data_IF_831211646726
#
_entry.id   IF_831211646726
#
_cell.length_a   1.000
_cell.length_b   1.000
_cell.length_c   1.000
_cell.angle_alpha   90.00
_cell.angle_beta   90.00
_cell.angle_gamma   90.00
#
_symmetry.space_group_name_H-M   'P 1'
#
loop_
_entity.id
_entity.type
_entity.pdbx_description
1 polymer ?
#
# COMPACT_ATOMS: atom_id res chain seq x y z
N UNK A 1 19.59 -53.14 -10.89
CA UNK A 1 19.56 -53.62 -9.53
C UNK A 1 20.75 -54.36 -8.82
N UNK A 2 21.84 -54.43 -9.58
CA UNK A 2 23.45 -54.05 -9.15
C UNK A 2 23.74 -52.77 -8.49
N UNK A 3 23.73 -52.07 -9.84
CA UNK A 3 24.01 -50.39 -9.27
C UNK A 3 23.02 -49.60 -8.09
N UNK A 4 22.02 -49.94 -8.07
CA UNK A 4 20.90 -49.96 -6.33
C UNK A 4 21.62 -50.75 -5.64
N UNK A 5 22.31 -51.66 -5.24
CA UNK A 5 22.67 -52.57 -4.14
C UNK A 5 24.26 -51.89 -4.23
N UNK A 6 24.42 -51.73 -4.90
CA UNK A 6 26.43 -50.98 -4.77
C UNK A 6 25.81 -48.92 -4.36
N UNK A 7 24.87 -49.33 -4.37
CA UNK A 7 24.60 -47.07 -4.27
C UNK A 7 24.22 -47.46 -2.50
N UNK A 8 23.46 -48.25 -2.68
CA UNK A 8 22.95 -48.57 -0.60
C UNK A 8 24.26 -48.80 0.25
N UNK A 9 24.96 -49.92 -0.44
CA UNK A 9 26.02 -50.16 0.41
C UNK A 9 27.10 -49.30 1.04
N UNK A 10 27.17 -48.20 -0.79
CA UNK A 10 27.70 -47.09 -0.27
C UNK A 10 27.48 -46.07 0.73
N UNK A 11 26.57 -45.71 0.25
CA UNK A 11 25.67 -44.83 1.83
C UNK A 11 25.98 -45.64 3.06
N UNK A 12 25.86 -46.94 3.55
CA UNK A 12 25.95 -47.41 4.72
C UNK A 12 27.67 -47.35 5.22
N UNK A 13 28.44 -47.65 4.28
CA UNK A 13 29.60 -46.74 4.29
C UNK A 13 29.77 -45.74 4.69
N UNK A 14 29.43 -44.38 4.32
CA UNK A 14 29.64 -42.74 4.78
C UNK A 14 28.48 -42.62 5.75
N UNK A 15 27.24 -43.31 6.27
CA UNK A 15 26.88 -43.49 7.35
C UNK A 15 27.50 -44.07 8.27
N UNK A 16 27.82 -45.17 8.53
CA UNK A 16 29.04 -45.21 9.36
C UNK A 16 30.26 -44.12 9.96
N UNK A 17 30.94 -44.10 8.89
CA UNK A 17 31.97 -42.70 8.72
C UNK A 17 31.22 -41.55 9.89
N UNK A 18 29.81 -41.06 9.10
CA UNK A 18 29.09 -40.00 9.76
C UNK A 18 28.99 -39.97 10.82
N UNK A 19 28.62 -41.79 11.56
CA UNK A 19 28.44 -41.98 12.28
C UNK A 19 29.59 -41.47 13.92
N UNK A 20 30.83 -41.88 13.35
CA UNK A 20 32.39 -41.43 14.19
C UNK A 20 32.32 -40.66 13.94
N UNK A 21 32.46 -39.61 12.93
CA UNK A 21 32.62 -38.29 12.86
C UNK A 21 31.71 -37.43 13.58
N UNK A 22 30.60 -37.51 13.60
CA UNK A 22 29.05 -37.09 14.63
C UNK A 22 29.62 -37.34 16.16
N UNK A 23 29.95 -38.76 16.60
CA UNK A 23 30.55 -38.94 17.90
C UNK A 23 31.68 -38.50 18.54
N UNK A 24 32.75 -37.84 17.17
CA UNK A 24 33.71 -37.24 17.86
C UNK A 24 33.39 -35.36 17.36
N UNK A 25 32.24 -34.77 17.09
CA UNK A 25 32.46 -33.38 17.03
C UNK A 25 32.81 -33.05 16.00
N UNK A 26 33.30 -33.60 14.76
CA UNK A 26 33.64 -33.29 13.37
C UNK A 26 32.57 -32.71 12.54
N UNK A 27 32.55 -31.30 13.00
CA UNK A 27 31.86 -30.32 12.16
C UNK A 27 31.72 -30.36 10.44
N UNK A 28 33.45 -30.32 10.40
CA UNK A 28 33.45 -30.51 8.56
C UNK A 28 33.37 -32.11 8.36
N UNK A 29 33.65 -32.73 8.59
CA UNK A 29 33.86 -33.78 8.48
C UNK A 29 31.97 -34.59 8.47
N UNK A 30 31.59 -34.65 9.51
CA UNK A 30 29.67 -34.59 9.72
C UNK A 30 29.04 -34.00 8.18
N UNK A 31 29.21 -32.88 7.94
CA UNK A 31 29.16 -32.20 7.00
C UNK A 31 28.99 -32.80 5.77
N UNK A 32 30.92 -33.14 4.83
CA UNK A 32 30.86 -33.63 4.11
C UNK A 32 30.58 -35.10 3.79
N UNK A 33 30.26 -35.67 4.91
CA UNK A 33 29.36 -37.05 4.95
C UNK A 33 28.19 -36.67 4.20
N UNK A 34 27.16 -35.77 5.22
CA UNK A 34 26.17 -35.83 4.26
C UNK A 34 25.70 -35.07 2.86
N UNK A 35 26.91 -34.13 2.69
CA UNK A 35 26.53 -33.92 1.39
C UNK A 35 26.99 -34.28 0.17
N UNK A 36 27.70 -35.88 1.01
CA UNK A 36 28.35 -37.00 -0.47
C UNK A 36 27.21 -37.57 -0.31
N UNK A 37 26.02 -38.47 0.70
CA UNK A 37 25.26 -38.99 0.52
C UNK A 37 24.35 -38.32 -0.38
N UNK A 38 24.00 -37.14 -0.24
CA UNK A 38 22.79 -35.97 -1.34
C UNK A 38 23.39 -36.52 -2.84
N UNK A 39 24.81 -36.49 -3.09
CA UNK A 39 25.60 -36.22 -4.20
C UNK A 39 25.44 -37.75 -4.91
N UNK A 40 25.83 -38.91 -4.14
CA UNK A 40 25.82 -39.52 -4.28
C UNK A 40 24.19 -40.31 -4.77
N UNK A 41 23.10 -40.06 -4.52
CA UNK A 41 21.57 -39.92 -4.33
C UNK A 41 21.34 -39.25 -5.80
N UNK A 42 21.86 -38.22 -5.63
CA UNK A 42 21.40 -37.16 -7.13
C UNK A 42 22.04 -37.51 -7.78
N UNK A 43 23.44 -38.08 -8.38
CA UNK A 43 23.72 -38.66 -9.07
C UNK A 43 23.22 -40.12 -9.87
N UNK A 44 22.71 -41.07 -8.95
CA UNK A 44 21.83 -42.09 -9.13
C UNK A 44 20.36 -41.58 -9.21
N UNK A 45 20.03 -40.48 -9.66
CA UNK A 45 18.50 -39.88 -9.94
C UNK A 45 17.53 -40.43 -9.12
N UNK A 46 18.10 -40.98 -8.03
CA UNK A 46 16.90 -41.90 -6.96
C UNK A 46 16.51 -40.76 -5.90
N UNK A 47 15.56 -39.97 -6.02
CA UNK A 47 15.05 -38.97 -5.52
C UNK A 47 13.93 -39.44 -4.35
N UNK A 48 13.45 -40.73 -4.39
CA UNK A 48 12.47 -41.41 -3.16
C UNK A 48 14.13 -42.05 -2.18
N UNK A 49 15.17 -42.44 -2.59
CA UNK A 49 16.20 -43.09 -1.82
C UNK A 49 16.59 -41.16 -0.93
N UNK A 50 17.06 -40.43 -2.07
CA UNK A 50 17.01 -39.14 -1.39
C UNK A 50 16.04 -38.59 -0.04
N UNK A 51 15.25 -38.78 -0.41
CA UNK A 51 13.95 -38.02 0.60
C UNK A 51 14.05 -38.79 1.79
N UNK A 52 14.09 -40.34 1.99
CA UNK A 52 14.36 -41.05 2.70
C UNK A 52 15.42 -41.12 3.70
N UNK A 53 16.86 -40.92 2.94
CA UNK A 53 18.12 -40.26 3.66
C UNK A 53 17.91 -38.77 4.29
N UNK A 54 17.50 -37.80 3.32
CA UNK A 54 17.39 -36.16 4.25
C UNK A 54 16.62 -36.75 5.46
N UNK A 55 15.21 -37.45 5.72
CA UNK A 55 14.48 -37.81 6.68
C UNK A 55 15.59 -38.67 7.86
N UNK A 56 16.26 -39.38 7.58
CA UNK A 56 16.78 -40.78 8.36
C UNK A 56 18.19 -39.50 9.30
N UNK A 57 18.92 -38.64 8.38
CA UNK A 57 19.96 -37.75 8.59
C UNK A 57 19.48 -36.48 9.93
N UNK A 58 18.38 -36.01 9.24
CA UNK A 58 17.64 -35.22 10.22
C UNK A 58 17.13 -35.66 11.06
N UNK A 59 16.53 -36.68 11.81
CA UNK A 59 15.74 -37.66 12.87
C UNK A 59 16.67 -37.83 13.70
N UNK A 60 18.18 -38.29 13.18
CA UNK A 60 19.44 -38.75 13.89
C UNK A 60 19.60 -38.27 15.31
N UNK A 61 19.26 -38.97 16.90
CA UNK A 61 20.00 -38.44 17.79
C UNK A 61 21.30 -37.61 18.06
N UNK A 62 21.53 -36.73 18.07
CA UNK A 62 22.26 -35.72 18.10
C UNK A 62 23.60 -35.51 17.00
N UNK A 63 22.68 -34.99 15.84
CA UNK A 63 23.27 -34.40 14.80
C UNK A 63 23.83 -33.25 14.60
N UNK A 64 24.25 -32.67 13.88
CA UNK A 64 25.07 -31.32 14.56
C UNK A 64 24.23 -30.09 13.63
N UNK A 65 24.05 -29.49 13.66
CA UNK A 65 23.44 -28.05 13.93
C UNK A 65 23.95 -27.74 11.58
N UNK A 66 24.86 -27.52 11.62
CA UNK A 66 25.58 -27.07 10.98
C UNK A 66 25.96 -28.00 9.27
N UNK A 67 25.48 -29.44 9.92
CA UNK A 67 25.57 -30.70 8.79
C UNK A 67 23.63 -30.61 8.52
N UNK A 68 22.95 -30.12 9.35
CA UNK A 68 21.38 -30.10 8.83
C UNK A 68 21.24 -29.36 8.05
N UNK A 69 22.02 -27.87 8.17
CA UNK A 69 22.10 -26.80 7.72
C UNK A 69 22.66 -27.05 6.00
N UNK A 70 23.98 -27.54 6.08
CA UNK A 70 24.35 -27.64 4.81
C UNK A 70 23.94 -28.56 3.86
N UNK A 71 23.15 -29.59 4.23
CA UNK A 71 22.55 -30.67 3.86
C UNK A 71 20.75 -30.27 2.97
N UNK A 72 20.18 -29.21 3.85
CA UNK A 72 18.86 -28.57 3.32
C UNK A 72 19.58 -27.79 2.35
N UNK A 73 20.29 -26.87 2.44
CA UNK A 73 21.24 -26.08 1.06
C UNK A 73 21.35 -26.51 0.06
N UNK A 74 22.45 -27.63 0.16
CA UNK A 74 22.81 -28.75 -1.05
C UNK A 74 21.48 -29.30 -1.37
N UNK A 75 20.36 -29.72 -0.96
CA UNK A 75 18.96 -30.50 -1.71
C UNK A 75 18.72 -29.03 -2.33
N UNK A 76 17.92 -28.42 -1.53
CA UNK A 76 17.60 -26.77 -2.09
C UNK A 76 18.25 -26.42 -4.15
N UNK A 77 19.36 -26.45 -4.22
CA UNK A 77 19.95 -26.87 -5.52
C UNK A 77 18.96 -27.68 -6.18
N UNK A 78 19.41 -28.86 -5.55
CA UNK A 78 18.80 -29.68 -6.59
C UNK A 78 17.36 -29.85 -6.88
N UNK A 79 16.32 -28.82 -6.05
CA UNK A 79 15.14 -28.74 -6.88
C UNK A 79 14.69 -28.04 -8.06
N UNK A 80 15.88 -27.27 -8.32
CA UNK A 80 15.51 -26.58 -9.94
C UNK A 80 15.99 -27.38 -11.13
N UNK A 81 16.42 -28.98 -10.66
CA UNK A 81 17.24 -29.84 -11.57
C UNK A 81 16.18 -31.22 -11.77
N UNK A 82 15.37 -31.08 -11.14
CA UNK A 82 14.38 -32.39 -11.06
C UNK A 82 13.34 -32.18 -12.25
N UNK A 83 13.38 -33.58 -12.87
CA UNK A 83 13.04 -33.41 -14.42
C UNK A 83 11.13 -33.74 -14.12
N UNK A 84 10.70 -34.07 -13.17
CA UNK A 84 9.25 -34.18 -12.78
C UNK A 84 8.58 -32.99 -11.78
N UNK A 85 6.99 -32.62 -11.86
CA UNK A 85 6.61 -31.84 -10.74
C UNK A 85 6.29 -32.39 -9.86
N UNK A 86 6.00 -33.84 -9.96
CA UNK A 86 5.27 -34.52 -8.53
C UNK A 86 6.66 -34.83 -7.67
N UNK A 87 7.90 -34.88 -8.46
CA UNK A 87 9.12 -35.41 -7.47
C UNK A 87 9.98 -34.04 -6.95
N UNK A 88 9.45 -32.80 -7.82
CA UNK A 88 9.81 -31.54 -7.08
C UNK A 88 8.98 -31.20 -5.95
N UNK A 89 7.30 -31.57 -6.08
CA UNK A 89 6.55 -31.39 -4.40
C UNK A 89 7.27 -32.13 -3.34
N UNK A 90 7.36 -33.33 -3.68
CA UNK A 90 7.84 -34.31 -2.54
C UNK A 90 8.96 -33.74 -1.78
N UNK A 91 10.24 -33.33 -3.07
CA UNK A 91 11.04 -33.11 -2.42
C UNK A 91 10.84 -31.63 -1.50
N UNK A 92 9.98 -30.78 -1.72
CA UNK A 92 10.24 -29.68 -0.83
C UNK A 92 8.84 -30.35 0.37
N UNK A 93 8.30 -30.83 -0.16
CA UNK A 93 7.41 -31.26 1.10
C UNK A 93 8.42 -32.38 2.34
N UNK A 94 9.69 -32.90 1.95
CA UNK A 94 10.36 -33.63 2.71
C UNK A 94 11.55 -32.39 3.89
N UNK A 95 11.52 -31.43 2.38
CA UNK A 95 12.33 -30.35 3.31
C UNK A 95 11.67 -29.84 4.08
N UNK A 96 10.53 -29.31 4.17
CA UNK A 96 9.56 -28.42 4.57
C UNK A 96 8.81 -29.06 6.43
N UNK A 97 9.44 -30.92 5.93
CA UNK A 97 9.19 -31.26 7.30
C UNK A 97 10.39 -31.13 8.33
N UNK A 98 11.32 -31.38 7.43
CA UNK A 98 12.82 -31.25 7.87
C UNK A 98 13.17 -30.42 8.79
N UNK A 99 12.48 -29.23 8.11
CA UNK A 99 13.38 -27.94 8.60
C UNK A 99 12.18 -27.17 9.89
N UNK A 100 10.96 -28.13 9.76
CA UNK A 100 9.95 -27.37 11.14
C UNK A 100 10.26 -27.44 11.92
N UNK A 101 10.42 -26.67 12.82
CA UNK A 101 10.51 -26.16 14.27
C UNK A 101 12.17 -25.89 14.68
N UNK A 102 12.96 -25.92 13.48
CA UNK A 102 14.50 -25.80 13.89
C UNK A 102 14.94 -24.29 13.05
N UNK A 103 15.30 -22.89 14.38
CA UNK A 103 15.50 -21.86 13.82
C UNK A 103 16.67 -21.66 13.31
N UNK A 104 17.92 -22.54 13.06
CA UNK A 104 18.63 -22.01 12.00
C UNK A 104 18.49 -22.66 10.50
N UNK A 105 17.32 -23.20 10.70
CA UNK A 105 16.68 -23.82 8.82
C UNK A 105 15.52 -22.62 8.26
N UNK A 106 15.27 -21.69 8.93
CA UNK A 106 14.03 -21.01 8.52
C UNK A 106 13.80 -20.39 7.49
N UNK A 107 15.12 -19.58 7.45
CA UNK A 107 15.32 -18.74 6.32
C UNK A 107 14.84 -19.94 4.66
N UNK A 108 15.79 -20.86 4.79
CA UNK A 108 15.18 -22.14 3.76
C UNK A 108 13.84 -22.91 3.66
N UNK A 109 13.35 -22.51 4.56
CA UNK A 109 11.92 -23.24 5.04
C UNK A 109 11.17 -22.15 4.68
N UNK A 110 11.25 -20.58 4.44
CA UNK A 110 10.37 -19.67 4.08
C UNK A 110 10.97 -19.66 2.44
N UNK A 111 12.00 -20.01 1.68
CA UNK A 111 12.03 -20.41 0.74
C UNK A 111 11.46 -21.43 -0.16
N UNK A 112 11.83 -22.47 0.29
CA UNK A 112 10.88 -23.22 -0.21
C UNK A 112 9.37 -23.40 -0.07
N UNK A 113 8.85 -22.96 1.14
CA UNK A 113 7.43 -22.53 0.77
C UNK A 113 6.76 -21.71 0.06
N UNK A 114 7.72 -20.43 -0.65
CA UNK A 114 7.69 -19.79 -1.61
C UNK A 114 7.45 -20.57 -2.71
N UNK A 115 8.38 -21.26 -3.28
CA UNK A 115 8.43 -22.03 -4.28
C UNK A 115 7.45 -23.29 -4.56
N UNK A 116 7.18 -23.84 -3.48
CA UNK A 116 5.72 -24.69 -3.28
C UNK A 116 4.78 -23.96 -3.83
N UNK A 117 4.40 -22.57 -3.06
CA UNK A 117 3.20 -22.11 -3.47
C UNK A 117 3.16 -21.42 -4.63
N UNK A 118 4.24 -20.78 -5.38
CA UNK A 118 4.12 -20.48 -6.69
C UNK A 118 4.19 -21.81 -7.57
N UNK A 119 4.39 -23.47 -7.28
CA UNK A 119 3.78 -24.11 -8.15
C UNK A 119 2.10 -24.29 -7.93
N UNK A 120 1.69 -24.15 -6.43
CA UNK A 120 0.08 -24.97 -6.53
C UNK A 120 -0.48 -23.73 -7.31
N UNK A 121 0.09 -22.04 -6.90
CA UNK A 121 -0.97 -20.94 -7.92
C UNK A 121 -0.82 -21.70 -9.68
N UNK A 122 0.38 -22.33 -9.78
CA UNK A 122 0.58 -22.59 -11.10
C UNK A 122 -0.52 -23.41 -12.12
N UNK A 123 -0.95 -24.68 -11.17
CA UNK A 123 -2.04 -25.59 -11.27
C UNK A 123 -3.38 -24.89 -10.26
N UNK A 124 -3.38 -23.49 -10.02
CA UNK A 124 -4.59 -23.11 -9.89
C UNK A 124 -5.30 -22.88 -8.56
N UNK A 125 -4.46 -23.68 -7.88
CA UNK A 125 -4.69 -23.79 -6.16
C UNK A 125 -4.60 -22.75 -5.43
N UNK A 126 -5.07 -21.75 -5.59
CA UNK A 126 -4.61 -20.31 -4.94
C UNK A 126 -4.89 -20.40 -3.75
N UNK A 127 -6.17 -21.06 -2.92
CA UNK A 127 -6.41 -20.91 -1.43
C UNK A 127 -5.50 -21.97 -1.01
N UNK A 128 -4.82 -23.31 -1.80
CA UNK A 128 -3.71 -23.43 -0.71
C UNK A 128 -2.75 -22.87 -0.55
N UNK A 129 -2.24 -22.31 -1.56
CA UNK A 129 -0.86 -21.57 -1.51
C UNK A 129 -0.80 -20.46 -0.94
N UNK A 130 -2.38 -19.59 -0.87
CA UNK A 130 -1.99 -18.68 0.47
C UNK A 130 -1.99 -19.36 1.69
N UNK A 131 -2.70 -20.46 2.36
CA UNK A 131 -2.49 -20.70 3.48
C UNK A 131 -1.48 -21.35 3.66
N UNK A 132 -0.62 -22.19 3.20
CA UNK A 132 0.76 -22.52 3.68
C UNK A 132 1.45 -21.40 3.42
N UNK A 133 1.73 -20.20 2.55
CA UNK A 133 2.19 -19.26 2.55
C UNK A 133 1.71 -18.34 4.08
N UNK A 134 0.71 -18.24 4.66
CA UNK A 134 0.84 -17.91 6.00
C UNK A 134 1.47 -18.23 7.54
N UNK A 135 1.71 -19.41 7.13
CA UNK A 135 1.83 -20.37 7.98
C UNK A 135 3.24 -20.10 8.08
N UNK A 136 4.03 -19.54 7.55
CA UNK A 136 5.68 -18.95 7.87
C UNK A 136 5.06 -17.19 7.88
N UNK A 137 5.72 -17.08 9.65
CA UNK A 137 5.49 -15.54 10.15
C UNK A 137 7.30 -15.19 9.74
N UNK A 138 7.60 -14.44 8.16
CA UNK A 138 8.44 -13.72 8.19
C UNK A 138 9.15 -13.01 9.05
N UNK A 139 8.13 -12.12 9.60
CA UNK A 139 8.78 -10.94 9.99
C UNK A 139 9.33 -11.01 11.20
N UNK A 140 8.88 -12.45 12.17
CA UNK A 140 10.00 -13.08 13.15
C UNK A 140 11.49 -13.42 12.72
N UNK A 141 11.63 -13.31 11.74
CA UNK A 141 13.03 -13.94 11.07
C UNK A 141 14.21 -12.94 11.43
N UNK A 142 14.44 -12.77 12.37
CA UNK A 142 16.01 -11.95 12.81
C UNK A 142 17.14 -12.11 12.09
N UNK A 143 16.93 -12.96 10.89
CA UNK A 143 18.57 -12.94 10.18
C UNK A 143 18.14 -12.77 8.89
N UNK A 144 16.48 -13.09 8.41
CA UNK A 144 16.60 -12.37 6.76
C UNK A 144 16.38 -11.11 6.23
N UNK A 145 17.22 -11.34 5.29
CA UNK A 145 17.01 -9.56 4.85
C UNK A 145 15.88 -8.71 4.76
N UNK A 146 15.89 -7.73 4.93
CA UNK A 146 14.71 -6.54 5.03
C UNK A 146 13.97 -6.87 3.52
N UNK A 147 14.36 -7.00 2.53
CA UNK A 147 13.73 -6.74 1.48
C UNK A 147 13.08 -7.91 0.47
N UNK A 148 14.04 -9.70 1.37
CA UNK A 148 13.13 -10.70 1.18
C UNK A 148 11.89 -10.86 2.21
N UNK A 149 11.99 -10.15 3.27
CA UNK A 149 10.95 -10.06 4.00
C UNK A 149 9.37 -9.48 3.44
N UNK A 150 9.88 -8.05 3.25
CA UNK A 150 9.02 -7.48 2.65
C UNK A 150 8.41 -7.97 1.42
N UNK A 151 9.07 -8.21 0.48
CA UNK A 151 8.62 -9.18 -0.81
C UNK A 151 8.06 -10.68 -0.62
N UNK A 152 8.36 -11.05 0.55
CA UNK A 152 7.63 -12.63 0.97
C UNK A 152 6.35 -12.23 1.77
N UNK A 153 5.63 -10.83 2.22
CA UNK A 153 4.46 -9.97 3.14
C UNK A 153 3.56 -9.73 1.86
N UNK A 154 4.50 -9.03 0.71
CA UNK A 154 3.80 -8.77 -0.58
C UNK A 154 3.11 -9.70 -0.89
N UNK A 155 3.98 -11.16 -1.61
CA UNK A 155 3.23 -12.23 -2.27
C UNK A 155 2.03 -12.74 -1.51
N UNK A 156 2.25 -12.52 -0.16
CA UNK A 156 1.44 -13.79 0.98
C UNK A 156 0.09 -12.29 0.84
N UNK A 157 0.23 -10.79 0.80
CA UNK A 157 -0.50 -9.87 0.33
C UNK A 157 -1.29 -10.25 -1.46
N UNK A 158 -0.70 -10.44 -1.90
CA UNK A 158 -1.18 -10.57 -3.47
C UNK A 158 -2.32 -12.00 -3.51
N UNK A 159 -1.69 -13.60 -2.77
CA UNK A 159 -2.76 -14.38 -2.75
C UNK A 159 -3.93 -14.07 -1.99
N UNK A 160 -3.24 -13.03 -1.14
CA UNK A 160 -4.74 -13.03 -0.31
C UNK A 160 -6.13 -12.10 -0.99
N UNK A 161 -5.40 -11.45 -1.77
CA UNK A 161 -6.19 -10.51 -3.02
C UNK A 161 -6.74 -11.27 -3.86
N UNK A 162 -5.95 -12.32 -4.06
CA UNK A 162 -6.80 -13.14 -5.38
C UNK A 162 -7.86 -14.53 -4.57
N UNK A 163 -7.49 -14.32 -3.62
CA UNK A 163 -9.00 -15.62 -3.01
C UNK A 163 -9.83 -14.35 -2.34
N UNK A 164 -10.04 -13.59 -2.49
CA UNK A 164 -10.59 -12.37 -2.08
C UNK A 164 -10.75 -12.02 -0.35
N UNK A 165 -9.89 -12.57 0.28
CA UNK A 165 -9.70 -12.21 1.91
C UNK A 165 -9.04 -11.06 2.31
N UNK A 166 -10.09 -10.35 2.26
CA UNK A 166 -9.62 -8.66 2.01
C UNK A 166 -9.13 -8.37 3.77
N UNK A 167 -9.96 -8.96 4.56
CA UNK A 167 -9.63 -8.87 5.62
C UNK A 167 -8.25 -9.23 6.83
N UNK A 168 -7.98 -10.48 5.49
CA UNK A 168 -6.09 -11.21 6.02
C UNK A 168 -5.37 -10.23 5.33
N UNK A 169 -6.03 -9.55 3.76
CA UNK A 169 -4.78 -8.61 3.32
C UNK A 169 -4.68 -7.47 3.80
N UNK A 170 -5.67 -6.75 4.62
CA UNK A 170 -5.41 -5.38 5.84
C UNK A 170 -4.28 -5.77 6.48
N UNK A 171 -4.60 -7.10 7.20
CA UNK A 171 -3.54 -7.14 8.57
C UNK A 171 -2.21 -7.63 8.23
N UNK A 172 -1.83 -8.19 6.95
CA UNK A 172 -0.59 -8.31 6.50
C UNK A 172 0.06 -7.21 5.86
N UNK A 173 -0.57 -6.37 5.26
CA UNK A 173 -0.63 -4.92 4.85
C UNK A 173 -0.01 -4.19 6.34
N UNK A 174 -0.52 -4.23 7.17
CA UNK A 174 0.01 -3.72 8.35
C UNK A 174 1.24 -3.67 8.94
N UNK A 175 2.15 -5.11 8.37
CA UNK A 175 2.97 -5.76 9.27
C UNK A 175 4.44 -5.05 8.48
N UNK A 176 3.85 -4.66 7.60
CA UNK A 176 4.67 -3.68 6.34
C UNK A 176 4.60 -1.99 6.96
N UNK A 177 5.73 -1.41 7.46
CA UNK A 177 6.01 -0.20 7.81
C UNK A 177 6.63 0.60 7.06
N UNK A 178 5.37 1.68 6.35
CA UNK A 178 5.58 2.61 4.90
C UNK A 178 7.09 3.16 4.98
N UNK A 179 6.95 3.56 6.33
CA UNK A 179 8.71 4.25 6.49
C UNK A 179 9.94 3.30 5.80
N UNK A 180 9.58 1.96 5.87
CA UNK A 180 11.01 1.68 5.58
C UNK A 180 11.39 1.24 3.96
N UNK A 181 10.24 2.14 2.97
CA UNK A 181 10.80 2.52 1.72
C UNK A 181 11.38 3.88 1.74
N UNK A 182 11.08 4.88 2.57
CA UNK A 182 11.32 6.22 2.20
C UNK A 182 13.12 5.74 2.96
N UNK A 183 13.77 4.95 3.83
CA UNK A 183 14.86 5.16 4.43
C UNK A 183 16.23 4.68 3.57
N UNK A 184 16.46 5.71 3.11
CA UNK A 184 17.78 6.32 2.36
C UNK A 184 18.26 5.40 2.46
N UNK A 185 19.23 3.89 1.69
CA UNK A 185 20.16 3.26 1.63
C UNK A 185 21.44 3.53 1.84
N UNK A 186 21.72 5.11 1.99
CA UNK A 186 22.96 5.67 1.59
C UNK A 186 23.33 5.94 3.48
N UNK A 187 22.51 6.33 4.30
CA UNK A 187 22.84 6.41 5.04
C UNK A 187 22.63 5.25 6.40
N UNK A 188 23.63 4.42 5.92
CA UNK A 188 23.43 3.37 6.84
C UNK A 188 25.01 2.42 6.73
N UNK A 189 26.09 2.81 5.99
CA UNK A 189 27.50 1.99 6.20
C UNK A 189 28.25 2.46 7.73
N UNK A 190 27.15 1.91 8.42
CA UNK A 190 27.90 1.61 9.86
C UNK A 190 28.99 0.14 9.98
N UNK A 191 30.18 0.68 9.75
CA UNK A 191 31.08 -0.87 9.86
C UNK A 191 30.60 -1.74 10.97
N UNK A 192 30.34 -3.15 10.20
CA UNK A 192 29.76 -4.24 11.52
C UNK A 192 30.63 -4.08 12.14
N UNK A 193 30.09 -4.18 13.37
CA UNK A 193 30.87 -4.59 14.94
C UNK A 193 30.43 -6.05 15.26
N UNK A 194 31.77 -6.81 15.35
CA UNK A 194 31.99 -8.58 15.40
C UNK A 194 30.92 -8.50 16.31
N UNK A 195 30.16 -9.51 16.05
CA UNK A 195 28.82 -10.36 16.83
C UNK A 195 27.52 -10.44 16.21
N UNK A 196 27.63 -9.45 15.62
CA UNK A 196 26.15 -9.85 14.51
C UNK A 196 25.58 -10.70 13.65
N UNK A 197 24.66 -11.51 13.99
CA UNK A 197 24.09 -12.67 13.63
C UNK A 197 24.19 -12.01 11.86
N UNK A 198 24.66 -13.37 11.26
CA UNK A 198 24.76 -12.82 9.81
C UNK A 198 23.69 -12.62 8.97
N UNK A 199 23.25 -11.27 8.38
CA UNK A 199 21.68 -11.12 7.50
C UNK A 199 21.97 -11.89 6.59
N UNK A 200 21.73 -12.93 6.19
CA UNK A 200 21.46 -13.13 4.78
C UNK A 200 21.12 -12.53 3.70
N UNK A 201 22.26 -12.32 2.44
CA UNK A 201 21.87 -11.81 1.72
C UNK A 201 20.82 -11.82 0.86
N UNK A 202 20.27 -10.84 0.34
CA UNK A 202 19.17 -11.17 -0.31
C UNK A 202 19.36 -11.61 -1.84
N UNK A 203 18.69 -12.66 -2.17
CA UNK A 203 18.89 -13.25 -3.46
C UNK A 203 18.84 -12.08 -4.56
N UNK A 204 19.34 -12.59 -5.40
CA UNK A 204 19.52 -11.51 -6.86
C UNK A 204 18.48 -11.42 -7.54
N UNK A 205 17.52 -12.41 -7.46
CA UNK A 205 16.00 -12.59 -8.05
C UNK A 205 15.01 -12.04 -6.72
N UNK A 206 15.47 -10.68 -6.21
CA UNK A 206 14.48 -9.70 -5.49
C UNK A 206 14.42 -9.11 -5.99
N UNK A 207 12.70 -8.22 -6.05
CA UNK A 207 12.93 -6.75 -6.78
C UNK A 207 13.76 -5.68 -5.53
N UNK A 208 14.08 -4.84 -6.09
CA UNK A 208 14.62 -3.63 -5.74
C UNK A 208 13.59 -3.31 -5.03
N UNK A 209 14.50 -1.99 -3.32
CA UNK A 209 13.33 -1.41 -2.69
C UNK A 209 12.27 -0.46 -3.29
N UNK A 210 12.34 0.11 -4.49
CA UNK A 210 11.36 0.49 -5.07
C UNK A 210 10.79 0.38 -5.73
N UNK A 211 10.91 -0.73 -6.73
CA UNK A 211 10.02 -1.75 -7.54
C UNK A 211 9.26 -2.34 -6.23
N UNK A 212 9.67 -3.03 -4.80
CA UNK A 212 8.90 -3.43 -3.81
C UNK A 212 7.87 -2.40 -3.21
N UNK A 213 8.28 -1.34 -3.20
CA UNK A 213 7.23 -0.30 -2.85
C UNK A 213 6.02 0.14 -3.74
N UNK A 214 6.55 0.07 -5.07
CA UNK A 214 5.28 0.45 -6.62
C UNK A 214 4.93 -0.79 -6.04
N UNK A 215 4.99 -2.38 -5.74
CA UNK A 215 4.48 -3.52 -5.87
C UNK A 215 3.30 -3.30 -4.89
N UNK A 216 3.67 -2.78 -3.60
CA UNK A 216 2.89 -2.55 -2.33
C UNK A 216 2.01 -1.78 -2.45
N UNK A 217 1.98 -0.71 -3.10
CA UNK A 217 0.94 0.43 -3.33
C UNK A 217 0.05 -0.18 -4.53
N UNK A 218 0.36 -0.76 -5.50
CA UNK A 218 -0.36 -1.64 -6.41
C UNK A 218 -1.33 -2.05 -5.74
N UNK A 219 -0.65 -2.93 -4.96
CA UNK A 219 -1.81 -4.18 -4.31
C UNK A 219 -2.71 -3.44 -3.21
N UNK A 220 -1.95 -2.44 -2.85
CA UNK A 220 -2.77 -1.69 -1.76
C UNK A 220 -4.24 -1.00 -2.63
N UNK A 221 -3.74 -0.33 -3.93
CA UNK A 221 -4.80 0.44 -4.54
C UNK A 221 -5.76 -0.93 -4.61
N UNK A 222 -5.76 -1.78 -5.02
CA UNK A 222 -6.36 -3.06 -5.11
C UNK A 222 -7.54 -3.93 -4.24
N UNK A 223 -6.57 -3.75 -3.12
CA UNK A 223 -7.64 -3.62 -1.89
C UNK A 223 -8.32 -2.36 -1.73
N UNK A 224 -8.15 -1.16 -1.30
CA UNK A 224 -8.79 0.34 -1.52
C UNK A 224 -10.27 0.12 -2.67
N UNK A 225 -9.85 -0.20 -3.59
CA UNK A 225 -10.47 -0.14 -4.54
C UNK A 225 -11.71 -1.40 -4.27
N UNK A 226 -11.89 -1.97 -3.84
CA UNK A 226 -13.01 -2.82 -3.28
C UNK A 226 -13.84 -2.43 -2.13
N UNK A 227 -13.34 -1.75 -1.17
CA UNK A 227 -14.02 -0.72 -0.37
C UNK A 227 -14.25 0.41 -1.09
N UNK A 228 -14.05 1.30 -1.86
CA UNK A 228 -13.87 2.52 -2.37
C UNK A 228 -13.63 3.80 -1.39
N UNK A 229 -12.52 3.44 -0.72
CA UNK A 229 -11.88 4.25 0.15
C UNK A 229 -11.16 5.61 -1.23
N UNK A 230 -11.48 5.59 -1.83
CA UNK A 230 -11.20 6.76 -2.69
C UNK A 230 -9.63 7.73 -2.40
N UNK A 231 -9.60 8.05 -1.34
CA UNK A 231 -8.46 9.14 -0.47
C UNK A 231 -7.59 8.30 -0.36
N UNK A 232 -7.76 7.08 0.09
CA UNK A 232 -6.27 6.63 0.37
C UNK A 232 -5.65 5.86 -0.78
N UNK A 233 -6.65 5.18 -2.09
CA UNK A 233 -6.37 4.75 -3.33
C UNK A 233 -5.27 6.24 -3.55
N UNK A 234 -5.67 7.53 -3.76
CA UNK A 234 -5.03 8.72 -3.70
C UNK A 234 -3.78 9.37 -3.30
N UNK A 235 -3.62 8.80 -2.09
CA UNK A 235 -2.53 8.76 -0.75
C UNK A 235 -1.69 7.62 -1.88
N UNK A 236 -2.07 5.99 -2.10
CA UNK A 236 -1.19 5.51 -2.51
C UNK A 236 -0.62 5.48 -4.30
N UNK A 237 -1.34 6.49 -4.89
CA UNK A 237 -0.51 6.49 -6.09
C UNK A 237 0.14 7.90 -5.56
N UNK A 238 -0.08 8.96 -4.77
CA UNK A 238 0.39 9.89 -4.65
C UNK A 238 2.20 9.57 -4.11
N UNK A 239 2.09 8.66 -3.42
CA UNK A 239 3.38 7.67 -3.17
C UNK A 239 4.09 6.62 -4.11
N UNK A 240 3.51 6.39 -5.05
CA UNK A 240 3.85 6.13 -6.24
C UNK A 240 4.27 7.09 -7.28
N UNK A 241 3.85 8.09 -7.46
CA UNK A 241 4.14 9.44 -7.93
C UNK A 241 5.25 10.09 -7.84
N UNK A 242 5.34 9.77 -6.58
CA UNK A 242 6.75 10.59 -5.48
C UNK A 242 8.21 9.44 -5.42
N UNK A 243 8.13 8.52 -6.38
CA UNK A 243 8.98 7.36 -6.25
C UNK A 243 10.32 8.03 -7.58
N UNK A 244 11.61 8.20 -7.87
CA UNK A 244 12.30 9.10 -8.63
C UNK A 244 12.18 8.37 -9.94
N UNK A 245 12.25 7.21 -10.17
CA UNK A 245 12.35 6.35 -11.41
C UNK A 245 10.63 6.96 -12.27
N UNK A 246 9.54 7.39 -12.02
CA UNK A 246 8.54 7.43 -12.38
C UNK A 246 8.31 8.75 -12.52
N UNK A 247 8.92 9.82 -11.72
CA UNK A 247 8.86 11.27 -12.21
C UNK A 247 9.53 11.52 -13.00
N UNK A 248 10.76 11.31 -13.24
CA UNK A 248 11.82 11.55 -14.27
C UNK A 248 10.99 11.35 -15.92
N UNK A 249 10.04 9.54 -16.03
CA UNK A 249 9.41 9.67 -16.80
C UNK A 249 7.87 10.14 -17.58
N UNK A 250 7.57 11.17 -18.34
CA UNK A 250 6.59 11.54 -18.73
C UNK A 250 5.44 10.90 -19.17
N UNK A 251 5.52 9.25 -19.77
CA UNK A 251 4.24 8.55 -20.11
C UNK A 251 3.93 7.41 -18.51
N UNK A 252 5.38 7.47 -17.88
CA UNK A 252 4.57 6.64 -16.54
C UNK A 252 3.87 8.13 -15.71
N UNK A 253 4.33 8.96 -15.12
CA UNK A 253 3.59 10.24 -13.99
C UNK A 253 1.89 10.72 -14.90
N UNK A 254 2.06 10.87 -16.32
CA UNK A 254 0.93 11.63 -16.43
C UNK A 254 -0.08 10.36 -16.50
N UNK A 255 -0.59 9.25 -16.66
CA UNK A 255 -1.28 8.71 -16.16
C UNK A 255 -1.64 8.35 -14.41
N UNK A 256 -1.11 7.92 -13.71
CA UNK A 256 -0.84 8.20 -12.23
C UNK A 256 -1.46 9.81 -12.28
N UNK A 257 -0.98 11.06 -12.58
CA UNK A 257 -1.65 12.01 -12.24
C UNK A 257 -2.99 12.32 -12.83
N UNK A 258 -3.42 12.10 -13.62
CA UNK A 258 -4.63 12.33 -14.21
C UNK A 258 -5.66 10.85 -13.01
N UNK A 259 -4.92 9.37 -12.47
CA UNK A 259 -5.66 8.70 -11.68
C UNK A 259 -6.17 10.04 -10.24
N UNK A 260 -5.06 10.12 -10.05
CA UNK A 260 -4.54 11.35 -8.61
C UNK A 260 -6.09 12.52 -8.63
N UNK A 261 -5.98 12.88 -9.75
CA UNK A 261 -6.85 14.04 -9.85
C UNK A 261 -8.77 13.53 -10.44
N UNK A 262 -8.76 12.61 -10.65
CA UNK A 262 -10.08 11.67 -10.49
C UNK A 262 -10.45 11.05 -9.32
N UNK A 263 -9.51 10.44 -8.52
CA UNK A 263 -9.91 9.48 -7.02
C UNK A 263 -10.04 11.14 -5.95
N UNK A 264 -9.15 12.08 -5.77
CA UNK A 264 -9.26 13.57 -5.04
C UNK A 264 -10.88 14.12 -5.45
N UNK A 265 -11.20 14.40 -6.86
CA UNK A 265 -12.48 14.62 -7.20
C UNK A 265 -13.87 13.49 -6.58
N UNK A 266 -13.36 12.18 -6.61
CA UNK A 266 -14.58 11.49 -6.05
C UNK A 266 -14.38 11.23 -4.49
N UNK A 267 -13.35 11.86 -3.87
CA UNK A 267 -13.55 11.63 -2.79
C UNK A 267 -14.21 12.76 -1.97
N UNK A 268 -14.66 12.49 -0.71
CA UNK A 268 -15.95 12.92 0.45
C UNK A 268 -15.22 14.31 0.87
N UNK A 269 -16.21 15.16 0.96
CA UNK A 269 -14.90 16.72 1.41
C UNK A 269 -14.62 16.37 2.73
N UNK A 270 -13.22 16.51 2.74
CA UNK A 270 -12.56 15.92 4.24
C UNK A 270 -11.70 16.93 4.22
N UNK A 271 -11.48 17.58 5.55
CA UNK A 271 -9.84 18.54 5.58
C UNK A 271 -8.35 18.10 5.12
N UNK A 272 -8.60 16.58 4.95
CA UNK A 272 -7.16 15.79 4.59
C UNK A 272 -7.21 15.89 2.77
N UNK A 273 -8.75 15.89 2.24
CA UNK A 273 -9.00 15.80 0.85
C UNK A 273 -8.93 17.09 -0.02
N UNK A 274 -9.04 18.30 1.07
CA UNK A 274 -8.69 19.88 1.01
C UNK A 274 -6.97 20.25 0.43
N UNK A 275 -6.65 19.68 1.63
CA UNK A 275 -5.22 19.49 2.02
C UNK A 275 -4.45 18.70 0.56
N UNK A 276 -4.95 17.75 0.44
CA UNK A 276 -4.25 17.07 -0.90
C UNK A 276 -4.86 17.99 -2.14
N UNK A 277 -6.06 18.55 -2.21
CA UNK A 277 -6.32 19.41 -3.68
C UNK A 277 -5.30 20.33 -3.89
N UNK A 278 -4.90 20.94 -2.68
CA UNK A 278 -4.21 22.23 -2.69
C UNK A 278 -2.57 22.10 -2.85
N UNK A 279 -2.48 21.02 -2.35
CA UNK A 279 -1.16 20.08 -2.96
C UNK A 279 -0.47 20.20 -4.48
N UNK A 280 -1.91 19.50 -4.62
CA UNK A 280 -1.73 18.86 -6.29
C UNK A 280 -2.06 19.89 -7.08
N UNK A 281 -2.66 21.05 -6.20
CA UNK A 281 -2.63 22.08 -7.50
C UNK A 281 -1.54 23.08 -7.53
N UNK A 282 -0.62 23.34 -6.69
CA UNK A 282 1.01 23.41 -6.70
C UNK A 282 1.97 22.92 -7.52
N UNK A 283 1.79 21.45 -7.72
CA UNK A 283 2.39 20.74 -8.55
C UNK A 283 2.34 21.21 -9.86
N UNK A 284 3.59 21.50 -10.87
CA UNK A 284 4.52 22.08 -11.61
C UNK A 284 3.61 21.54 -12.86
N UNK A 285 3.82 19.80 -12.72
CA UNK A 285 3.92 19.18 -13.73
C UNK A 285 2.16 19.22 -14.02
N UNK A 286 1.06 19.68 -13.43
CA UNK A 286 -0.31 19.97 -13.79
C UNK A 286 -0.71 20.74 -15.12
N UNK A 287 0.19 21.91 -15.10
CA UNK A 287 0.43 22.67 -16.33
C UNK A 287 0.55 21.86 -17.68
N UNK A 288 0.86 20.95 -17.55
CA UNK A 288 0.79 20.15 -18.99
C UNK A 288 -0.43 18.52 -19.15
N UNK A 289 -0.95 18.76 -18.61
CA UNK A 289 -2.96 18.43 -18.21
C UNK A 289 -3.89 19.84 -17.98
N UNK A 290 -4.07 20.75 -18.39
CA UNK A 290 -5.09 21.95 -18.35
C UNK A 290 -6.35 21.75 -18.14
N UNK A 291 -7.10 20.60 -18.84
CA UNK A 291 -8.30 20.19 -18.11
C UNK A 291 -8.46 19.50 -16.78
N UNK A 292 -7.95 18.39 -16.55
CA UNK A 292 -7.93 18.42 -14.99
C UNK A 292 -7.15 19.26 -13.82
N UNK A 293 -6.24 20.06 -14.37
CA UNK A 293 -6.43 21.96 -13.71
C UNK A 293 -7.82 22.29 -13.08
N UNK A 294 -8.12 22.57 -14.49
CA UNK A 294 -9.70 23.46 -14.85
C UNK A 294 -10.51 22.48 -13.51
N UNK A 295 -10.75 21.63 -13.81
CA UNK A 295 -11.25 20.67 -12.65
C UNK A 295 -11.10 20.29 -11.39
N UNK A 296 -10.29 20.49 -10.95
CA UNK A 296 -9.54 20.66 -9.47
C UNK A 296 -9.88 22.05 -9.20
N UNK A 297 -9.56 23.40 -9.92
CA UNK A 297 -9.69 24.62 -9.41
C UNK A 297 -11.43 24.64 -9.63
N UNK A 298 -12.25 24.41 -10.46
CA UNK A 298 -13.52 24.63 -10.28
C UNK A 298 -14.46 23.35 -8.66
N UNK A 299 -14.16 22.90 -8.03
CA UNK A 299 -13.83 22.03 -7.20
C UNK A 299 -12.91 22.66 -5.67
N UNK A 300 -12.08 23.44 -6.32
CA UNK A 300 -11.63 24.08 -4.93
C UNK A 300 -11.95 25.16 -4.83
N UNK A 301 -12.55 26.52 -6.08
CA UNK A 301 -13.18 27.47 -6.07
C UNK A 301 -14.51 26.90 -5.07
N UNK A 302 -14.82 27.69 -4.21
CA UNK A 302 -15.94 28.15 -3.86
C UNK A 302 -17.55 28.33 -4.52
N UNK A 303 -17.56 28.28 -5.95
CA UNK A 303 -18.29 28.26 -6.96
C UNK A 303 -19.46 27.25 -6.62
N UNK A 304 -20.53 27.73 -7.83
CA UNK A 304 -21.89 26.84 -7.92
C UNK A 304 -21.34 26.18 -9.33
N UNK A 305 -21.00 24.71 -8.73
CA UNK A 305 -21.07 23.89 -10.74
C UNK A 305 -22.42 23.04 -10.80
N UNK A 306 -22.63 23.88 -12.19
CA UNK A 306 -23.27 22.87 -12.76
C UNK A 306 -22.85 21.70 -13.38
N UNK A 307 -23.70 20.49 -13.06
CA UNK A 307 -23.60 19.42 -13.17
C UNK A 307 -23.42 18.81 -14.62
N UNK A 308 -24.73 19.56 -15.95
CA UNK A 308 -24.93 19.14 -17.13
C UNK A 308 -23.73 19.69 -17.99
N UNK A 309 -22.97 20.82 -17.65
CA UNK A 309 -21.80 21.38 -18.21
C UNK A 309 -20.53 20.90 -18.00
N UNK A 310 -20.25 20.59 -16.70
CA UNK A 310 -19.23 19.33 -15.90
C UNK A 310 -19.60 18.09 -16.90
N UNK A 311 -20.28 17.66 -16.56
CA UNK A 311 -20.46 15.84 -17.35
C UNK A 311 -20.02 15.90 -18.45
N UNK A 312 -20.98 16.77 -19.34
CA UNK A 312 -20.65 16.57 -21.07
C UNK A 312 -19.24 17.44 -21.15
N UNK A 313 -18.30 18.23 -20.68
CA UNK A 313 -17.12 17.96 -20.95
C UNK A 313 -16.20 17.22 -20.93
N UNK A 314 -16.46 16.66 -19.39
CA UNK A 314 -15.30 15.32 -18.92
C UNK A 314 -15.86 13.95 -19.08
N UNK A 315 -16.70 13.70 -19.97
CA UNK A 315 -17.69 12.15 -20.42
C UNK A 315 -16.94 11.74 -21.12
N UNK A 316 -16.20 12.07 -22.27
CA UNK A 316 -15.82 11.40 -22.99
C UNK A 316 -14.81 10.75 -22.41
N UNK A 317 -13.84 11.56 -21.59
CA UNK A 317 -12.36 11.21 -20.74
C UNK A 317 -12.50 10.85 -19.64
N UNK A 318 -13.64 10.57 -19.05
CA UNK A 318 -14.20 9.62 -18.30
C UNK A 318 -14.38 8.18 -18.70
N UNK A 319 -15.24 7.98 -19.73
CA UNK A 319 -15.25 6.75 -20.41
C UNK A 319 -13.79 6.40 -21.25
N UNK A 320 -12.85 7.21 -21.61
CA UNK A 320 -11.70 6.55 -21.88
C UNK A 320 -10.60 6.32 -20.61
N UNK A 321 -10.37 6.92 -20.13
CA UNK A 321 -10.26 6.75 -18.33
C UNK A 321 -10.38 5.62 -17.78
N UNK A 322 -12.18 4.92 -17.75
CA UNK A 322 -12.94 3.87 -17.38
C UNK A 322 -12.49 2.47 -18.00
N UNK A 323 -11.89 2.96 -19.55
CA UNK A 323 -11.14 1.78 -20.36
C UNK A 323 -10.07 1.75 -20.64
N UNK A 324 -9.06 2.70 -19.44
CA UNK A 324 -7.72 2.02 -19.63
C UNK A 324 -7.22 1.53 -18.56
N UNK A 325 -6.37 0.07 -18.87
CA UNK A 325 -5.60 -0.87 -18.20
C UNK A 325 -5.43 -0.78 -16.40
N UNK A 326 -6.27 -0.94 -15.27
CA UNK A 326 -6.90 -0.99 -14.03
C UNK A 326 -8.18 -0.47 -13.84
N UNK A 327 -8.86 -0.45 -14.54
CA UNK A 327 -10.59 -0.13 -14.62
C UNK A 327 -10.96 0.16 -13.14
N UNK A 328 -10.70 1.43 -12.82
CA UNK A 328 -10.45 1.69 -11.07
C UNK A 328 -11.56 2.59 -10.98
N UNK A 329 -12.07 3.01 -12.06
CA UNK A 329 -13.88 3.53 -11.98
C UNK A 329 -14.76 2.88 -12.08
N UNK A 330 -15.42 2.33 -11.26
CA UNK A 330 -16.89 0.86 -11.29
C UNK A 330 -17.72 1.78 -12.07
N UNK A 331 -18.77 1.57 -12.17
CA UNK A 331 -20.03 2.31 -12.50
C UNK A 331 -21.02 3.23 -11.99
N UNK A 332 -20.10 2.69 -10.35
CA UNK A 332 -20.79 3.84 -9.23
C UNK A 332 -20.08 4.78 -9.01
N UNK A 333 -18.90 4.92 -10.01
CA UNK A 333 -17.76 6.37 -9.91
C UNK A 333 -18.59 7.48 -10.37
N UNK A 334 -19.60 6.79 -11.26
CA UNK A 334 -20.08 8.04 -12.26
C UNK A 334 -21.53 9.05 -11.30
N UNK A 335 -21.85 8.19 -10.36
CA UNK A 335 -22.68 7.81 -9.08
C UNK A 335 -21.82 9.04 -8.21
N UNK A 336 -21.60 8.64 -7.65
CA UNK A 336 -20.52 9.06 -6.76
C UNK A 336 -19.67 10.43 -6.87
N UNK A 337 -19.43 10.96 -8.28
CA UNK A 337 -18.74 12.20 -8.56
C UNK A 337 -20.33 12.83 -8.64
N UNK A 338 -21.38 12.80 -9.10
CA UNK A 338 -22.46 13.52 -8.63
C UNK A 338 -22.90 13.70 -7.86
N UNK A 339 -22.65 13.00 -6.71
CA UNK A 339 -22.92 12.75 -5.57
C UNK A 339 -22.46 13.92 -4.61
N UNK A 340 -20.83 14.09 -4.94
CA UNK A 340 -19.64 14.89 -4.49
C UNK A 340 -20.07 16.58 -5.15
N UNK A 341 -20.25 16.76 -6.04
CA UNK A 341 -20.34 17.94 -6.94
C UNK A 341 -21.90 18.32 -5.82
N UNK A 342 -23.11 17.65 -5.73
CA UNK A 342 -24.22 18.30 -4.95
C UNK A 342 -23.62 18.48 -3.99
N UNK A 343 -23.13 17.63 -2.89
CA UNK A 343 -22.60 17.98 -1.91
C UNK A 343 -21.98 19.03 -1.67
N UNK A 344 -20.18 19.21 -2.90
CA UNK A 344 -19.95 21.02 -2.82
C UNK A 344 -20.62 22.10 -2.74
N UNK A 345 -21.87 21.75 -4.06
CA UNK A 345 -22.87 23.12 -4.03
C UNK A 345 -23.54 22.81 -2.84
N UNK A 346 -23.95 22.32 -2.06
CA UNK A 346 -24.69 22.50 -1.00
C UNK A 346 -23.95 23.08 0.14
N UNK A 347 -22.33 23.01 0.16
CA UNK A 347 -21.49 23.49 1.11
C UNK A 347 -21.23 24.75 0.71
N UNK A 348 -21.24 25.16 -0.47
CA UNK A 348 -20.75 26.39 -0.98
C UNK A 348 -21.87 27.72 -0.70
N UNK A 349 -23.44 26.78 -0.78
CA UNK A 349 -24.67 27.38 -0.89
C UNK A 349 -24.92 28.04 0.85
N UNK A 350 -24.36 26.62 1.40
CA UNK A 350 -24.37 27.02 3.25
C UNK A 350 -23.81 28.51 3.63
N UNK A 351 -22.50 28.74 2.86
CA UNK A 351 -21.33 29.80 3.35
C UNK A 351 -22.08 30.97 2.42
N UNK A 352 -22.64 30.90 1.41
CA UNK A 352 -23.30 32.70 0.90
C UNK A 352 -24.68 32.89 1.40
N UNK A 353 -25.21 31.69 1.65
CA UNK A 353 -27.06 32.05 1.86
C UNK A 353 -27.17 32.10 3.03
N UNK A 354 -27.64 32.90 3.93
CA UNK A 354 -28.40 32.71 5.18
C UNK A 354 -29.94 31.60 4.74
N UNK A 355 -30.47 32.39 4.16
CA UNK A 355 -31.81 31.10 3.78
C UNK A 355 -31.90 31.07 2.51
N UNK A 356 -32.22 30.37 1.89
CA UNK A 356 -32.68 29.70 0.72
C UNK A 356 -34.28 29.04 0.61
N UNK A 357 -34.98 29.42 -0.77
CA UNK A 357 -35.96 28.23 -1.09
C UNK A 357 -35.72 27.33 -1.68
N UNK A 358 -36.23 26.15 -1.39
CA UNK A 358 -35.75 24.49 -1.56
C UNK A 358 -36.03 24.57 -3.28
N UNK A 359 -37.40 25.51 -3.61
CA UNK A 359 -36.95 25.36 -5.37
C UNK A 359 -35.85 25.93 -5.86
N UNK A 360 -35.37 27.18 -5.41
CA UNK A 360 -34.34 27.71 -5.66
C UNK A 360 -32.89 26.80 -5.96
N UNK A 361 -32.84 26.48 -4.42
CA UNK A 361 -31.98 24.78 -4.29
C UNK A 361 -32.05 23.98 -5.53
N UNK A 362 -33.01 23.39 -5.28
CA UNK A 362 -33.12 22.51 -6.32
C UNK A 362 -32.90 22.68 -7.95
N UNK A 363 -32.83 23.90 -7.93
CA UNK A 363 -32.98 24.45 -9.82
C UNK A 363 -31.31 24.96 -9.57
N UNK A 364 -30.20 25.36 -8.26
CA UNK A 364 -29.09 25.56 -8.95
C UNK A 364 -28.00 23.60 -8.51
N UNK A 365 -28.79 22.67 -8.43
CA UNK A 365 -28.23 21.44 -7.80
C UNK A 365 -28.56 20.39 -9.17
N UNK A 366 -29.94 21.21 -9.69
CA UNK A 366 -30.18 20.93 -11.27
C UNK A 366 -30.99 19.33 -10.61
N UNK A 367 -31.66 18.81 -9.72
CA UNK A 367 -31.69 17.89 -9.06
C UNK A 367 -33.59 18.24 -9.19
N UNK A 368 -34.43 17.10 -8.56
CA UNK A 368 -36.14 17.89 -7.98
C UNK A 368 -36.01 18.10 -6.56
N UNK A 369 -37.28 18.83 -5.62
CA UNK A 369 -37.53 18.99 -4.58
C UNK A 369 -36.79 17.95 -3.59
N UNK A 370 -37.98 16.78 -4.03
CA UNK A 370 -37.38 15.56 -3.18
C UNK A 370 -35.83 15.20 -3.06
N UNK A 371 -35.32 14.84 -3.69
CA UNK A 371 -33.77 14.37 -4.24
C UNK A 371 -33.03 15.47 -3.37
N UNK A 372 -33.03 16.61 -3.72
CA UNK A 372 -32.35 18.26 -2.99
C UNK A 372 -32.81 18.03 -1.47
N UNK A 373 -33.99 17.57 -0.96
CA UNK A 373 -34.44 17.42 0.49
C UNK A 373 -33.91 16.31 1.15
N UNK A 374 -33.56 15.50 0.49
CA UNK A 374 -32.86 13.71 0.40
C UNK A 374 -31.61 14.08 1.13
N UNK A 375 -30.44 14.32 0.02
CA UNK A 375 -29.41 14.74 0.17
C UNK A 375 -28.68 15.60 0.64
N UNK A 376 -29.87 16.84 1.28
CA UNK A 376 -29.46 17.75 2.51
C UNK A 376 -29.69 17.48 4.01
N UNK A 377 -30.63 16.22 3.69
CA UNK A 377 -30.73 15.75 5.49
C UNK A 377 -30.37 14.57 5.46
N UNK A 378 -29.43 14.09 4.20
CA UNK A 378 -27.81 13.27 4.50
C UNK A 378 -26.91 13.72 5.04
N UNK A 379 -26.28 15.04 4.77
CA UNK A 379 -25.55 16.03 5.11
C UNK A 379 -25.69 16.61 6.50
N UNK A 380 -27.10 16.59 6.74
CA UNK A 380 -27.38 17.22 8.23
C UNK A 380 -26.87 16.01 9.17
N UNK A 381 -27.52 15.56 8.66
CA UNK A 381 -27.49 13.65 9.76
C UNK A 381 -25.94 13.56 10.02
N UNK A 382 -25.01 13.54 9.02
CA UNK A 382 -23.78 12.93 8.57
C UNK A 382 -22.84 14.46 9.69
N UNK A 383 -23.22 15.59 10.08
CA UNK A 383 -22.59 16.94 10.68
C UNK A 383 -21.67 17.18 9.76
N UNK A 384 -21.98 17.12 8.77
CA UNK A 384 -21.34 17.62 7.81
C UNK A 384 -21.75 19.18 7.10
N UNK A 385 -22.67 19.34 7.46
CA UNK A 385 -23.39 20.36 7.63
C UNK A 385 -24.49 20.60 8.68
N UNK A 386 -24.85 22.02 9.46
CA UNK A 386 -25.81 22.85 9.93
C UNK A 386 -26.52 23.69 8.74
N UNK A 387 -28.25 23.09 8.93
CA UNK A 387 -28.85 23.62 8.33
C UNK A 387 -30.50 22.85 9.09
N UNK A 388 -31.18 23.49 8.95
CA UNK A 388 -32.84 23.73 9.11
C UNK A 388 -34.03 23.68 8.20
N UNK A 389 -34.34 22.48 8.06
CA UNK A 389 -35.59 22.96 6.79
C UNK A 389 -37.10 23.06 7.51
N UNK A 390 -37.71 23.99 6.88
CA UNK A 390 -39.17 24.15 7.46
C UNK A 390 -39.50 23.91 5.73
N UNK A 391 -40.48 22.66 5.90
CA UNK A 391 -41.21 22.13 4.85
C UNK A 391 -42.12 22.60 4.28
N UNK A 392 -43.04 23.05 5.26
CA UNK A 392 -44.10 23.99 4.94
C UNK A 392 -43.85 25.10 3.70
N UNK A 393 -43.22 26.04 5.08
CA UNK A 393 -43.07 27.14 3.92
C UNK A 393 -41.93 26.83 2.57
N UNK A 394 -41.08 25.74 2.88
CA UNK A 394 -39.80 25.37 1.59
C UNK A 394 -39.21 26.35 1.72
N UNK A 395 -38.33 26.63 3.29
CA UNK A 395 -36.78 27.84 3.32
C UNK A 395 -35.97 26.87 4.09
N UNK A 396 -35.22 26.96 3.79
CA UNK A 396 -34.08 26.48 4.59
C UNK A 396 -32.79 27.55 5.26
N UNK A 397 -32.70 27.04 6.12
CA UNK A 397 -32.04 28.38 7.10
C UNK A 397 -30.39 27.48 7.45
N UNK A 398 -29.58 28.04 6.72
CA UNK A 398 -28.09 27.69 7.21
C UNK A 398 -27.35 28.29 8.02
N UNK A 399 -28.10 29.22 9.15
CA UNK A 399 -27.80 29.93 9.78
C UNK A 399 -27.59 29.29 11.74
N UNK A 400 -27.05 29.15 12.14
CA UNK A 400 -26.34 28.43 13.41
C UNK A 400 -27.64 29.50 14.32
N UNK A 401 -28.63 29.22 15.39
CA UNK A 401 -29.24 30.47 16.22
C UNK A 401 -28.12 30.92 17.68
N UNK A 402 -27.82 32.22 17.22
CA UNK A 402 -26.95 32.59 17.60
C UNK A 402 -27.88 32.96 19.25
N UNK A 403 -26.80 32.37 20.70
CA UNK A 403 -27.23 32.78 21.63
C UNK A 403 -27.11 34.72 21.93
N UNK A 404 -27.62 35.44 22.74
CA UNK A 404 -27.78 37.01 22.80
C UNK A 404 -25.87 37.21 23.85
N UNK A 405 -25.35 35.95 24.21
CA UNK A 405 -23.87 36.25 24.38
C UNK A 405 -23.19 36.07 23.05
N UNK A 406 -23.30 35.01 22.43
CA UNK A 406 -22.37 35.21 20.82
C UNK A 406 -22.50 36.22 20.28
N UNK A 407 -23.91 36.99 20.18
CA UNK A 407 -24.10 38.14 18.90
C UNK A 407 -23.35 39.59 20.06
N UNK A 408 -23.20 39.56 21.91
CA UNK A 408 -22.59 40.16 22.34
C UNK A 408 -21.15 39.97 22.14
N UNK A 409 -20.56 38.70 22.14
CA UNK A 409 -19.12 38.45 21.97
C UNK A 409 -18.39 39.11 20.60
N UNK A 410 -19.59 38.64 19.38
CA UNK A 410 -18.84 38.86 18.12
C UNK A 410 -19.03 40.85 18.17
N UNK A 411 -20.12 41.35 18.54
CA UNK A 411 -19.89 42.73 18.46
C UNK A 411 -18.61 43.23 19.59
N UNK A 412 -18.33 42.80 20.63
CA UNK A 412 -16.64 43.47 21.19
C UNK A 412 -15.85 43.19 20.49
N UNK A 413 -15.57 41.91 19.98
CA UNK A 413 -14.13 41.46 18.58
C UNK A 413 -14.32 42.43 17.73
N UNK A 414 -15.43 42.77 17.14
CA UNK A 414 -15.40 44.01 16.24
C UNK A 414 -15.29 45.54 16.59
N UNK A 415 -15.68 45.77 17.72
CA UNK A 415 -15.29 47.12 18.44
C UNK A 415 -13.42 46.96 18.76
N UNK A 416 -12.72 45.64 19.18
CA UNK A 416 -11.92 45.68 18.98
C UNK A 416 -11.04 45.97 17.97
N UNK A 417 -11.34 45.33 17.05
CA UNK A 417 -10.76 45.20 15.34
C UNK A 417 -10.80 46.55 15.05
N UNK A 418 -12.15 47.61 15.46
CA UNK A 418 -12.41 49.20 14.98
C UNK A 418 -11.23 49.51 15.71
N UNK A 419 -10.95 49.63 16.75
CA UNK A 419 -10.34 50.21 17.61
C UNK A 419 -8.65 50.36 17.05
N UNK A 420 -8.39 48.62 17.03
CA UNK A 420 -7.11 48.75 16.51
C UNK A 420 -6.66 48.85 14.84
N UNK A 421 -7.66 49.07 14.19
CA UNK A 421 -7.67 49.99 12.81
C UNK A 421 -7.26 51.29 12.98
N UNK A 422 -7.97 52.11 14.01
CA UNK A 422 -7.73 53.19 13.96
C UNK A 422 -6.77 53.31 14.74
N UNK A 423 -6.29 52.91 15.75
CA UNK A 423 -4.94 53.34 16.22
C UNK A 423 -3.60 52.84 14.72
N UNK A 424 -3.64 51.69 14.09
CA UNK A 424 -2.88 51.54 12.80
C UNK A 424 -3.29 52.96 11.54
N UNK A 425 -4.13 53.54 11.94
CA UNK A 425 -3.89 54.54 11.10
C UNK A 425 -3.45 55.74 11.55
N UNK A 426 -4.04 56.30 12.94
CA UNK A 426 -3.28 57.32 13.57
C UNK A 426 -1.73 57.07 13.16
N UNK A 427 -0.96 56.10 13.38
CA UNK A 427 0.34 55.87 13.35
C UNK A 427 0.72 55.92 11.66
N UNK A 428 0.25 55.55 10.90
CA UNK A 428 0.70 55.86 9.39
C UNK A 428 0.16 56.96 9.05
N UNK A 429 -0.48 57.78 9.52
CA UNK A 429 -0.83 59.32 9.36
C UNK A 429 0.11 60.33 10.09
N UNK A 430 0.61 59.82 11.08
CA UNK A 430 1.32 60.27 12.17
C UNK A 430 3.39 60.22 10.97
N UNK A 431 3.39 58.49 10.15
CA UNK A 431 4.11 58.41 9.65
C UNK A 431 4.66 59.14 8.56
N UNK A 432 3.17 59.70 7.67
CA UNK A 432 3.59 60.22 6.50
C UNK A 432 3.58 61.61 6.44
N UNK A 433 2.91 62.20 7.74
CA UNK A 433 2.99 63.38 7.77
C UNK A 433 4.84 63.96 8.29
N UNK A 434 5.35 63.21 8.92
CA UNK A 434 6.84 63.68 9.17
C UNK A 434 7.37 63.35 8.04
N UNK A 435 7.09 62.46 7.08
CA UNK A 435 7.84 62.32 5.84
C UNK A 435 7.77 63.58 4.59
N UNK A 436 6.55 64.12 4.41
CA UNK A 436 6.01 65.05 3.99
C UNK A 436 6.92 66.77 4.79
N UNK A 437 6.69 66.56 5.76
CA UNK A 437 7.27 67.43 6.45
C UNK A 437 8.68 67.95 6.43
N UNK A 438 9.30 66.64 6.43
CA UNK A 438 11.00 66.49 5.72
C UNK A 438 10.94 67.16 4.30
N UNK A 439 10.30 66.67 3.15
CA UNK A 439 10.24 66.77 2.08
C UNK A 439 9.86 68.35 1.76
N UNK A 440 9.33 68.83 2.77
CA UNK A 440 8.93 70.27 2.44
C UNK A 440 10.30 71.22 2.96
N UNK A 441 10.54 71.05 4.37
CA UNK A 441 11.52 71.29 4.40
C UNK A 441 12.95 71.43 3.67
N UNK A 442 13.26 70.25 2.75
CA UNK A 442 14.51 70.28 1.57
C UNK A 442 14.06 70.90 0.46
#
# INVERSE_FOLDING_TARGET
MEETRQLEASIDRILSEEKQMRLAENVAGTRKAATEILKLCFEAKDWKLLNEQILNLSKKRGQLKQAVQSMVQQAMEYIDQTPDLETRIELIKTLNNVSAGKIYVEIERARLTKKLAKIKEGQGLIAEAADLMQEVAVETFGAMAKTEKIAFILEQVRLCLDRQDFVRAQILSRKINPRVFDADTTKGKKKPKEGDNMVEEAPADIPTLLELKRIYYELMIRYYSHNNEYIEICRSYKSIYDIPSVKENPEQWIPILRKICWFLALAPHDPMQSSLLNATLEDKNLSEIPDFKLLLKQIVTMEVIQWTSLWNKYKDEFEKEKSMIGGSLGDKAGEDLKQRIIEHNIIVVSKYYSRITLKRLAALLCLTIEEAEKHLSEMVVSKALIAKIDRPSGVICFQIVKDSNEILNSWATNLEKLLDLVEKSCHQIHKETMVHKAALRA
#
